data_IF_677599828215
#
_entry.id   IF_677599828215
#
_cell.length_a   1.000
_cell.length_b   1.000
_cell.length_c   1.000
_cell.angle_alpha   90.00
_cell.angle_beta   90.00
_cell.angle_gamma   90.00
#
_symmetry.space_group_name_H-M   'P 1'
#
loop_
_entity.id
_entity.type
_entity.pdbx_description
1 polymer ?
#
# COMPACT_ATOMS: atom_id res chain seq x y z
N UNK A 1 2.75 -14.08 -17.03
CA UNK A 1 4.25 -13.43 -17.10
C UNK A 1 4.06 -12.23 -16.31
N UNK A 2 5.09 -11.88 -15.78
CA UNK A 2 4.89 -10.34 -15.05
C UNK A 2 5.67 -9.24 -15.99
N UNK A 3 5.44 -8.27 -15.89
CA UNK A 3 5.41 -7.44 -16.95
C UNK A 3 7.61 -6.95 -16.96
N UNK A 4 7.85 -7.71 -15.43
CA UNK A 4 9.44 -7.42 -15.57
C UNK A 4 10.12 -8.53 -16.35
N UNK A 5 9.45 -9.85 -16.40
CA UNK A 5 10.32 -10.79 -17.58
C UNK A 5 9.68 -10.43 -19.27
N UNK A 6 8.54 -9.46 -19.83
CA UNK A 6 8.84 -8.85 -21.15
C UNK A 6 9.92 -7.55 -21.02
N UNK A 7 9.96 -6.66 -20.22
CA UNK A 7 11.18 -5.92 -20.31
C UNK A 7 12.84 -6.61 -20.14
N UNK A 8 13.05 -7.90 -19.50
CA UNK A 8 14.27 -8.06 -19.56
C UNK A 8 14.30 -9.04 -20.99
N UNK A 9 13.45 -9.67 -21.14
CA UNK A 9 13.57 -10.52 -22.96
C UNK A 9 13.81 -9.03 -23.95
N UNK A 10 13.13 -8.08 -23.79
CA UNK A 10 13.51 -7.43 -24.62
C UNK A 10 14.72 -6.52 -24.65
N UNK A 11 15.40 -6.37 -23.65
CA UNK A 11 17.01 -5.53 -23.36
C UNK A 11 17.97 -6.65 -23.80
N UNK A 12 17.44 -7.79 -23.27
CA UNK A 12 18.13 -9.05 -23.92
C UNK A 12 18.82 -9.38 -25.59
N UNK A 13 17.73 -9.01 -25.98
CA UNK A 13 17.33 -8.85 -27.80
C UNK A 13 17.99 -7.35 -27.93
N UNK A 14 17.92 -6.54 -26.95
CA UNK A 14 18.62 -5.32 -27.92
C UNK A 14 20.15 -5.38 -27.37
N UNK A 15 20.56 -5.81 -26.51
CA UNK A 15 21.82 -5.70 -26.38
C UNK A 15 22.21 -7.05 -27.13
N UNK A 16 21.75 -8.09 -27.39
CA UNK A 16 22.10 -9.17 -27.87
C UNK A 16 22.18 -8.82 -29.45
N UNK A 17 21.71 -7.94 -30.24
CA UNK A 17 21.51 -7.22 -31.73
C UNK A 17 22.77 -6.21 -31.95
N UNK A 18 23.04 -5.60 -30.54
CA UNK A 18 24.24 -4.59 -30.72
C UNK A 18 25.70 -4.71 -31.60
N UNK A 19 25.99 -6.08 -31.46
CA UNK A 19 27.05 -6.65 -32.39
C UNK A 19 27.09 -6.25 -33.94
N UNK A 20 25.60 -7.16 -34.16
CA UNK A 20 25.01 -7.06 -35.61
C UNK A 20 25.59 -5.61 -36.16
N UNK A 21 25.54 -4.45 -35.59
CA UNK A 21 25.52 -3.17 -36.09
C UNK A 21 26.64 -2.44 -35.60
N UNK A 22 27.81 -2.93 -35.51
CA UNK A 22 28.81 -2.80 -34.61
C UNK A 22 28.74 -1.89 -33.41
N UNK A 23 27.83 -1.86 -32.42
CA UNK A 23 27.42 -0.69 -31.78
C UNK A 23 28.27 -0.38 -30.66
N UNK A 24 28.66 1.78 -30.81
CA UNK A 24 29.96 1.96 -29.93
C UNK A 24 29.61 1.28 -28.55
N UNK A 25 30.29 1.57 -27.99
CA UNK A 25 30.19 1.16 -26.21
C UNK A 25 29.55 1.94 -25.31
N UNK A 26 29.01 3.11 -25.72
CA UNK A 26 28.15 3.88 -24.76
C UNK A 26 26.76 3.25 -25.37
N UNK A 27 26.51 2.80 -26.23
CA UNK A 27 24.90 2.48 -26.49
C UNK A 27 24.52 1.15 -25.73
N UNK A 28 25.77 0.11 -25.41
CA UNK A 28 25.42 -0.78 -24.14
C UNK A 28 25.32 0.10 -22.53
N UNK A 29 25.88 0.98 -22.68
CA UNK A 29 26.03 1.70 -21.14
C UNK A 29 24.36 2.03 -21.22
N UNK A 30 24.38 3.16 -22.26
CA UNK A 30 22.52 3.38 -22.32
C UNK A 30 21.77 2.39 -21.85
N UNK A 31 21.76 1.36 -22.87
CA UNK A 31 20.86 0.32 -22.42
C UNK A 31 20.70 -0.55 -20.75
N UNK A 32 21.73 -0.34 -20.49
CA UNK A 32 21.91 -1.08 -19.01
C UNK A 32 21.03 0.08 -18.15
N UNK A 33 21.85 1.72 -18.54
CA UNK A 33 20.77 2.55 -17.39
C UNK A 33 19.64 2.53 -17.61
N UNK A 34 19.41 2.49 -18.73
CA UNK A 34 17.90 2.31 -19.08
C UNK A 34 17.03 1.31 -18.34
N UNK A 35 17.67 0.44 -18.54
CA UNK A 35 16.86 -0.78 -17.42
C UNK A 35 17.14 -1.02 -16.36
N UNK A 36 18.16 -0.66 -15.30
CA UNK A 36 18.08 0.26 -14.34
C UNK A 36 17.30 0.88 -13.98
N UNK A 37 16.92 1.95 -14.83
CA UNK A 37 15.93 2.85 -14.71
C UNK A 37 14.52 2.29 -14.45
N UNK A 38 14.09 1.37 -15.70
CA UNK A 38 12.76 1.36 -15.75
C UNK A 38 12.73 -0.06 -14.22
N UNK A 39 13.84 -0.86 -14.03
CA UNK A 39 13.59 -1.70 -12.90
C UNK A 39 13.25 -0.49 -11.53
N UNK A 40 13.71 -0.10 -11.04
CA UNK A 40 14.37 0.97 -10.04
C UNK A 40 12.86 1.71 -9.84
N UNK A 41 12.04 2.15 -10.95
CA UNK A 41 10.37 2.70 -11.14
C UNK A 41 9.38 1.66 -10.89
N UNK A 42 10.08 0.70 -11.48
CA UNK A 42 8.92 -1.08 -11.38
C UNK A 42 9.05 -1.10 -9.99
N UNK A 43 10.05 -1.16 -8.85
CA UNK A 43 10.39 -1.01 -7.59
C UNK A 43 9.47 -0.03 -6.55
N UNK A 44 9.77 1.13 -7.19
CA UNK A 44 8.82 1.82 -5.97
C UNK A 44 7.78 2.67 -6.67
N UNK A 45 7.38 2.20 -7.50
CA UNK A 45 5.91 2.57 -7.88
C UNK A 45 4.92 1.27 -8.01
N UNK A 46 4.60 1.57 -6.88
CA UNK A 46 3.38 0.15 -6.80
C UNK A 46 1.96 -0.26 -7.50
N UNK A 47 1.72 1.11 -8.45
CA UNK A 47 0.51 1.11 -9.18
C UNK A 47 1.28 0.38 -10.21
N UNK A 48 2.65 0.33 -10.94
CA UNK A 48 2.76 -0.09 -12.20
C UNK A 48 2.47 -1.56 -12.01
N UNK A 49 2.18 -2.38 -10.95
CA UNK A 49 2.21 -4.12 -10.90
C UNK A 49 3.58 -4.54 -11.30
N UNK A 50 4.48 -4.27 -11.57
CA UNK A 50 5.85 -4.59 -12.27
C UNK A 50 6.42 -5.77 -12.08
N UNK A 51 6.74 -6.20 -10.53
CA UNK A 51 6.89 -7.39 -10.10
C UNK A 51 5.70 -7.81 -9.52
N UNK A 52 4.84 -7.59 -8.88
CA UNK A 52 3.40 -7.97 -8.19
C UNK A 52 2.46 -7.56 -8.96
N UNK A 53 1.29 -8.45 -8.55
CA UNK A 53 0.02 -7.63 -9.10
C UNK A 53 -0.69 -7.16 -7.98
N UNK A 54 -0.80 -5.70 -8.11
CA UNK A 54 -1.28 -5.35 -6.99
C UNK A 54 -2.30 -3.87 -7.36
N UNK A 55 -3.39 -4.06 -6.52
CA UNK A 55 -4.85 -3.35 -6.54
C UNK A 55 -4.42 -1.95 -6.20
N UNK A 56 -4.27 -0.95 -6.69
CA UNK A 56 -4.12 0.70 -6.27
C UNK A 56 -5.93 1.30 -6.19
N UNK A 57 -6.67 0.38 -6.96
CA UNK A 57 -7.53 1.69 -7.44
C UNK A 57 -9.06 0.31 -7.14
N UNK A 58 -9.90 0.61 -6.84
CA UNK A 58 -11.14 0.49 -6.94
C UNK A 58 -12.03 0.49 -8.43
N UNK A 59 -12.27 -1.12 -8.99
CA UNK A 59 -12.47 -0.61 -10.68
C UNK A 59 -14.21 -1.07 -10.26
N UNK A 60 -14.82 -0.62 -11.51
CA UNK A 60 -16.08 -0.68 -11.37
C UNK A 60 -17.65 -0.32 -10.40
N UNK A 61 -16.73 0.41 -9.42
CA UNK A 61 -17.69 1.12 -8.56
C UNK A 61 -18.39 2.01 -8.78
N UNK A 62 -19.67 2.46 -8.14
CA UNK A 62 -20.39 3.28 -8.15
C UNK A 62 -19.63 4.79 -8.05
N UNK A 63 -20.50 5.64 -9.05
CA UNK A 63 -19.70 7.09 -8.74
C UNK A 63 -19.72 7.48 -7.31
N UNK A 64 -18.30 8.18 -7.47
CA UNK A 64 -17.61 9.24 -6.30
C UNK A 64 -17.56 8.21 -5.11
N UNK A 65 -16.88 6.61 -5.65
CA UNK A 65 -16.65 5.64 -4.32
C UNK A 65 -14.82 5.52 -3.88
N UNK A 66 -14.94 6.10 -2.87
CA UNK A 66 -13.15 5.65 -2.29
C UNK A 66 -13.16 4.53 -1.30
N UNK A 67 -11.76 4.44 -0.87
CA UNK A 67 -11.33 3.84 0.32
C UNK A 67 -10.33 4.56 0.87
N UNK A 68 -10.33 4.73 2.31
CA UNK A 68 -9.48 5.11 3.15
C UNK A 68 -8.89 4.46 3.79
N UNK A 69 -7.18 4.39 3.69
CA UNK A 69 -6.78 3.32 4.21
C UNK A 69 -5.34 3.98 4.96
N UNK A 70 -5.47 3.29 6.18
CA UNK A 70 -4.59 3.42 6.94
C UNK A 70 -3.44 2.15 7.40
N UNK A 71 -1.95 3.03 7.25
CA UNK A 71 -0.97 2.18 7.84
C UNK A 71 -0.17 2.39 8.55
N UNK A 72 0.90 1.46 9.82
CA UNK A 72 1.68 1.36 10.40
C UNK A 72 0.91 1.51 12.02
N UNK A 73 -0.48 1.06 11.57
CA UNK A 73 -1.14 1.12 13.53
C UNK A 73 -1.50 -0.73 13.63
N UNK A 74 -1.81 -0.45 14.92
CA UNK A 74 -2.49 0.32 15.34
C UNK A 74 -1.10 1.11 16.16
N UNK A 75 -1.85 2.65 16.85
CA UNK A 75 -1.40 3.49 17.94
C UNK A 75 -2.31 3.55 18.90
N UNK A 76 -1.18 4.63 19.79
CA UNK A 76 -2.31 5.33 20.90
C UNK A 76 -3.05 6.50 20.68
N UNK A 77 -2.97 6.82 18.98
CA UNK A 77 -3.78 7.69 18.83
C UNK A 77 -4.96 7.10 17.90
N UNK A 78 -5.17 6.15 17.77
CA UNK A 78 -6.32 5.20 16.54
C UNK A 78 -7.61 5.08 17.12
N UNK A 79 -7.60 4.99 18.30
CA UNK A 79 -9.07 4.98 18.88
C UNK A 79 -9.79 6.54 18.36
N UNK A 80 -8.90 7.63 18.29
CA UNK A 80 -9.49 8.59 17.89
C UNK A 80 -9.96 8.91 16.89
N UNK A 81 -8.99 7.83 15.69
CA UNK A 81 -9.83 7.97 14.57
C UNK A 81 -11.04 7.14 13.77
N UNK A 82 -10.90 6.17 15.15
CA UNK A 82 -12.04 5.18 15.32
C UNK A 82 -13.03 5.73 15.39
N UNK A 83 -13.04 6.58 16.79
CA UNK A 83 -14.54 7.51 17.13
C UNK A 83 -14.79 9.05 16.23
N UNK A 84 -13.49 8.89 15.13
CA UNK A 84 -13.91 10.12 14.25
C UNK A 84 -14.47 9.08 13.10
N UNK A 85 -14.47 8.26 12.45
CA UNK A 85 -14.72 7.51 11.53
C UNK A 85 -16.12 6.77 11.78
N UNK A 86 -16.39 6.79 13.24
CA UNK A 86 -18.12 6.40 13.61
C UNK A 86 -18.75 7.69 13.81
N UNK A 87 -18.28 8.62 13.69
CA UNK A 87 -18.93 10.21 13.55
C UNK A 87 -19.62 9.83 12.67
N UNK A 88 -18.65 9.71 11.17
CA UNK A 88 -19.10 9.77 9.74
C UNK A 88 -19.93 8.62 9.47
N UNK A 89 -19.43 7.68 10.06
CA UNK A 89 -20.06 6.36 9.81
C UNK A 89 -19.48 5.86 8.18
N UNK A 90 -18.48 6.04 8.70
CA UNK A 90 -17.38 5.88 7.36
C UNK A 90 -16.45 4.60 7.69
N UNK A 91 -16.33 3.39 6.99
CA UNK A 91 -15.82 2.25 7.71
C UNK A 91 -14.00 2.21 6.68
N UNK A 92 -13.26 1.99 7.18
CA UNK A 92 -11.87 1.97 6.90
C UNK A 92 -11.26 0.81 6.50
N UNK A 93 -9.76 0.93 5.59
CA UNK A 93 -8.79 -0.18 5.92
C UNK A 93 -7.55 -0.21 6.80
N UNK A 94 -7.38 -1.00 7.35
CA UNK A 94 -5.99 -0.78 8.35
C UNK A 94 -5.20 -1.84 8.14
N UNK A 95 -3.95 -1.56 8.00
CA UNK A 95 -2.94 -2.42 7.45
C UNK A 95 -1.75 -2.33 8.57
N UNK A 96 -2.59 -2.88 9.56
CA UNK A 96 -1.84 -3.55 11.02
C UNK A 96 -0.48 -4.13 10.74
N UNK A 97 0.79 -3.62 12.04
CA UNK A 97 2.20 -4.04 12.21
C UNK A 97 1.74 -4.87 13.19
N UNK A 98 2.38 -6.39 13.04
CA UNK A 98 2.10 -7.10 13.77
C UNK A 98 2.74 -7.01 15.67
N UNK A 99 3.88 -6.42 15.72
CA UNK A 99 4.13 -5.56 16.91
C UNK A 99 3.02 -4.74 17.78
N UNK A 100 2.39 -3.82 16.73
CA UNK A 100 1.74 -2.91 17.46
C UNK A 100 -0.02 -3.77 17.40
N UNK A 101 -0.24 -4.76 16.85
CA UNK A 101 -1.31 -5.69 16.82
C UNK A 101 -1.21 -6.53 18.11
N UNK A 102 -0.09 -6.62 18.71
CA UNK A 102 0.59 -7.56 20.27
C UNK A 102 0.19 -6.18 21.50
N UNK A 103 0.89 -5.26 21.05
CA UNK A 103 0.81 -3.87 21.62
C UNK A 103 -0.62 -3.46 22.21
N UNK A 104 -1.76 -3.31 21.12
CA UNK A 104 -3.18 -2.95 21.26
C UNK A 104 -4.06 -3.46 20.68
N UNK A 105 -4.30 -5.13 21.48
CA UNK A 105 -5.01 -5.66 20.86
C UNK A 105 -6.79 -5.59 20.58
N UNK A 106 -7.04 -4.75 21.77
CA UNK A 106 -8.32 -4.01 22.09
C UNK A 106 -8.76 -2.97 20.82
N UNK A 107 -7.51 -2.48 20.64
CA UNK A 107 -8.20 -1.62 19.92
C UNK A 107 -8.38 -2.24 18.03
N UNK A 108 -7.46 -3.49 17.76
CA UNK A 108 -7.84 -4.19 17.12
C UNK A 108 -9.12 -4.94 16.95
N UNK A 109 -9.32 -5.34 17.82
CA UNK A 109 -10.81 -5.94 18.08
C UNK A 109 -12.02 -4.95 18.13
N UNK A 110 -11.86 -3.78 18.50
CA UNK A 110 -12.59 -2.39 18.11
C UNK A 110 -12.91 -1.86 16.63
N UNK A 111 -11.78 -1.95 15.81
CA UNK A 111 -11.96 -1.93 14.50
C UNK A 111 -12.61 -3.33 13.20
N UNK A 112 -12.60 -4.61 14.15
CA UNK A 112 -13.58 -5.39 13.54
C UNK A 112 -14.72 -5.33 13.97
N UNK A 113 -15.21 -4.83 15.22
CA UNK A 113 -16.29 -4.75 15.82
C UNK A 113 -17.44 -3.70 15.37
N UNK A 114 -16.47 -2.82 15.09
CA UNK A 114 -16.98 -1.44 14.09
C UNK A 114 -17.38 -1.70 12.98
N UNK A 115 -17.09 -2.86 11.89
CA UNK A 115 -16.85 -3.23 11.08
C UNK A 115 -15.42 -2.57 10.13
N UNK A 116 -14.72 -2.20 10.72
CA UNK A 116 -13.10 -2.10 9.77
C UNK A 116 -12.41 -3.20 8.96
N UNK A 117 -12.00 -3.23 8.08
CA UNK A 117 -11.03 -4.03 7.32
C UNK A 117 -9.82 -3.66 8.37
N UNK A 118 -9.56 -5.04 8.74
CA UNK A 118 -7.99 -5.20 9.25
C UNK A 118 -6.87 -6.10 8.29
N UNK A 119 -5.81 -5.60 7.79
CA UNK A 119 -5.06 -6.15 6.85
C UNK A 119 -3.42 -6.24 7.22
N UNK A 120 -2.75 -7.12 6.97
CA UNK A 120 -1.74 -7.58 7.06
C UNK A 120 -0.43 -6.03 6.62
N UNK A 121 0.69 -5.91 7.51
CA UNK A 121 1.55 -4.69 7.34
C UNK A 121 3.17 -5.07 7.96
N UNK A 122 3.25 -6.25 7.59
CA UNK A 122 4.13 -7.20 8.18
C UNK A 122 4.54 -7.31 9.84
N UNK A 123 5.36 -8.22 10.38
CA UNK A 123 5.26 -8.31 11.79
C UNK A 123 5.99 -7.16 12.21
N UNK A 124 7.68 -6.58 12.07
CA UNK A 124 8.41 -5.83 12.51
C UNK A 124 8.34 -4.40 11.95
N UNK A 125 7.60 -4.51 10.50
CA UNK A 125 7.88 -3.34 9.43
C UNK A 125 9.62 -2.82 8.66
N UNK A 126 10.34 -3.52 9.28
CA UNK A 126 11.76 -3.76 9.13
C UNK A 126 12.37 -3.89 7.40
N UNK A 127 13.31 -2.78 7.23
CA UNK A 127 13.14 -2.45 5.85
C UNK A 127 14.17 -3.72 5.06
N UNK A 128 14.97 -4.23 6.00
CA UNK A 128 16.06 -5.58 5.59
C UNK A 128 15.35 -7.01 5.34
N UNK A 129 13.99 -6.92 5.98
CA UNK A 129 13.21 -7.76 5.68
C UNK A 129 12.52 -8.54 4.27
N UNK A 130 12.27 -6.73 3.84
CA UNK A 130 11.82 -6.49 2.67
C UNK A 130 12.63 -6.94 1.43
N UNK A 131 14.17 -7.36 1.66
CA UNK A 131 14.91 -7.70 0.46
C UNK A 131 15.46 -9.38 0.80
N UNK A 132 14.83 -10.15 1.81
CA UNK A 132 14.92 -11.69 1.85
C UNK A 132 13.46 -11.99 1.61
N UNK A 133 12.97 -12.70 0.41
CA UNK A 133 12.13 -13.79 0.51
C UNK A 133 11.23 -14.50 1.55
N UNK A 134 12.41 -15.37 2.01
CA UNK A 134 11.87 -16.30 2.99
C UNK A 134 11.57 -15.31 4.27
N UNK A 135 12.63 -14.34 4.68
CA UNK A 135 11.84 -13.60 6.01
C UNK A 135 10.90 -12.70 5.72
N UNK A 136 10.93 -12.02 4.35
CA UNK A 136 9.30 -11.01 4.27
C UNK A 136 8.01 -11.99 4.36
N UNK A 137 8.10 -13.54 4.11
CA UNK A 137 7.06 -14.58 4.25
C UNK A 137 6.80 -15.36 5.53
N UNK A 138 7.76 -15.23 6.07
CA UNK A 138 7.58 -15.26 7.82
C UNK A 138 6.90 -14.11 8.73
N UNK A 139 7.29 -12.91 8.18
CA UNK A 139 6.91 -11.81 9.21
C UNK A 139 5.30 -11.73 8.88
N UNK A 140 5.00 -11.94 7.35
CA UNK A 140 4.14 -11.63 7.01
C UNK A 140 3.26 -13.06 7.47
N UNK A 141 3.42 -14.20 7.81
CA UNK A 141 2.22 -15.25 8.51
C UNK A 141 2.45 -15.39 10.24
N UNK A 142 3.56 -14.45 10.63
CA UNK A 142 3.81 -14.39 12.33
C UNK A 142 2.47 -13.26 12.49
N UNK A 143 2.20 -12.06 11.22
CA UNK A 143 1.52 -11.02 11.62
C UNK A 143 0.38 -11.82 11.51
N UNK A 144 0.02 -13.05 10.44
CA UNK A 144 -1.35 -13.56 10.23
C UNK A 144 -1.65 -14.40 11.73
N UNK A 145 -0.82 -15.31 12.36
CA UNK A 145 -0.70 -15.86 13.63
C UNK A 145 -1.42 -14.91 14.55
N UNK A 146 -0.70 -13.96 14.78
CA UNK A 146 -1.23 -12.74 15.95
C UNK A 146 -2.91 -12.08 15.21
N UNK A 147 -3.33 -11.98 14.21
CA UNK A 147 -4.55 -11.67 13.90
C UNK A 147 -5.15 -13.19 13.82
N UNK A 148 -5.06 -13.66 13.69
CA UNK A 148 -5.84 -15.09 13.78
C UNK A 148 -6.71 -16.03 15.76
N UNK A 149 -5.18 -14.98 16.58
CA UNK A 149 -5.48 -15.46 18.25
C UNK A 149 -6.65 -14.24 18.33
N UNK A 150 -7.42 -13.05 17.82
CA UNK A 150 -7.99 -12.46 17.72
C UNK A 150 -9.25 -12.71 16.60
N UNK A 151 -9.12 -13.67 16.38
CA UNK A 151 -10.06 -14.19 15.39
C UNK A 151 -10.37 -13.06 13.71
N UNK A 152 -9.47 -12.98 13.16
CA UNK A 152 -9.09 -12.03 11.90
C UNK A 152 -8.68 -12.84 11.18
N UNK A 153 -9.26 -12.84 9.77
CA UNK A 153 -8.84 -13.76 8.65
C UNK A 153 -8.45 -12.88 7.49
N UNK A 154 -7.54 -12.40 7.25
CA UNK A 154 -7.52 -11.64 5.84
C UNK A 154 -6.45 -11.95 4.86
N UNK A 155 -7.37 -11.79 3.47
CA UNK A 155 -6.83 -12.18 2.46
C UNK A 155 -5.07 -10.74 2.34
N UNK A 156 -5.38 -9.95 2.61
CA UNK A 156 -5.29 -8.38 2.09
C UNK A 156 -4.07 -8.16 2.89
N UNK A 157 -2.75 -7.84 1.95
CA UNK A 157 -1.43 -7.31 2.56
C UNK A 157 -0.81 -6.02 1.54
N UNK A 158 -0.46 -4.81 2.24
CA UNK A 158 0.37 -4.18 1.90
C UNK A 158 1.94 -4.56 2.33
N UNK A 159 2.61 -4.07 1.26
CA UNK A 159 4.49 -4.18 1.14
C UNK A 159 4.44 -3.03 1.96
N UNK A 160 5.41 -2.96 3.37
CA UNK A 160 5.98 -1.26 3.44
C UNK A 160 6.35 -0.87 2.22
N UNK A 161 6.47 0.22 2.84
CA UNK A 161 6.93 1.52 2.00
C UNK A 161 6.79 1.32 0.47
N UNK A 162 5.63 0.69 0.19
CA UNK A 162 4.93 0.58 -1.21
C UNK A 162 6.59 -0.44 -2.09
N UNK A 163 7.38 -0.58 -1.63
CA UNK A 163 8.10 -1.71 -2.00
C UNK A 163 7.65 -2.84 -3.42
N UNK A 164 7.85 -2.98 -4.50
CA UNK A 164 7.38 -4.36 -5.11
C UNK A 164 9.13 -4.46 -5.71
N UNK A 165 9.24 -5.81 -5.21
CA UNK A 165 10.55 -6.56 -5.71
C UNK A 165 10.65 -7.79 -6.28
N UNK A 166 11.70 -8.79 -6.46
CA UNK A 166 11.51 -9.93 -7.39
C UNK A 166 11.36 -10.94 -5.75
N UNK A 167 11.89 -10.39 -4.20
CA UNK A 167 12.12 -11.17 -3.03
C UNK A 167 10.47 -11.26 -3.08
N UNK A 168 9.94 -9.64 -2.97
CA UNK A 168 8.65 -9.45 -2.32
C UNK A 168 7.42 -10.22 -3.01
N UNK A 169 7.46 -10.23 -4.32
CA UNK A 169 6.75 -10.96 -5.18
C UNK A 169 6.93 -12.49 -4.50
N UNK A 170 7.94 -13.17 -4.33
CA UNK A 170 8.11 -14.51 -4.12
C UNK A 170 7.43 -14.49 -2.55
N UNK A 171 7.75 -14.08 -1.81
CA UNK A 171 7.16 -13.51 -0.12
C UNK A 171 5.58 -13.77 -0.47
N UNK A 172 5.28 -12.61 -1.28
CA UNK A 172 3.83 -12.63 -1.65
C UNK A 172 2.80 -13.88 -2.16
N UNK A 173 3.46 -14.77 -2.92
CA UNK A 173 3.16 -15.61 -3.43
C UNK A 173 3.19 -17.26 -2.84
N UNK A 174 4.00 -16.82 -1.67
CA UNK A 174 4.09 -17.85 -0.68
C UNK A 174 3.41 -17.87 0.28
N UNK A 175 2.71 -17.12 0.77
CA UNK A 175 1.72 -16.56 1.86
C UNK A 175 0.37 -16.41 1.22
N UNK A 176 0.00 -16.33 0.22
CA UNK A 176 -1.38 -16.40 -1.08
C UNK A 176 -2.03 -14.87 -0.74
N UNK A 177 -1.21 -14.16 -0.56
CA UNK A 177 -1.84 -13.01 -0.24
C UNK A 177 -2.26 -11.90 -1.48
N UNK A 178 -3.03 -11.17 -1.33
CA UNK A 178 -3.51 -10.18 -2.71
C UNK A 178 -2.76 -8.71 -2.27
N UNK A 179 -1.84 -8.56 -3.00
CA UNK A 179 -1.12 -6.73 -2.53
C UNK A 179 -2.59 -6.24 -3.00
N UNK A 180 -2.06 -5.04 -2.25
CA UNK A 180 -2.62 -3.49 -2.12
C UNK A 180 -2.25 -2.23 -1.90
N UNK A 181 -2.34 -1.61 -2.81
CA UNK A 181 -1.24 -0.74 -3.30
C UNK A 181 -2.58 1.10 -2.81
N UNK A 182 -2.03 1.81 -3.24
CA UNK A 182 -2.49 3.41 -3.39
C UNK A 182 -2.44 4.20 -4.63
N UNK A 183 -3.44 5.03 -5.23
CA UNK A 183 -3.19 5.99 -6.29
C UNK A 183 -3.23 6.96 -5.49
N UNK A 184 -3.55 7.63 -4.68
CA UNK A 184 -3.28 8.69 -3.32
C UNK A 184 -2.83 8.71 -2.29
N UNK A 185 -1.23 8.69 -2.22
CA UNK A 185 -0.38 8.91 -1.02
C UNK A 185 -0.56 10.04 -0.46
N UNK A 186 -1.05 10.36 0.29
CA UNK A 186 -0.87 11.34 1.23
C UNK A 186 0.53 12.11 1.22
N UNK A 187 1.64 11.36 1.98
CA UNK A 187 2.53 11.99 2.23
C UNK A 187 2.52 12.63 3.60
N UNK A 188 1.68 12.40 4.31
CA UNK A 188 1.46 12.74 5.84
C UNK A 188 2.75 12.50 6.72
N UNK A 189 3.66 11.51 6.15
CA UNK A 189 4.77 11.40 7.31
C UNK A 189 5.89 12.41 6.63
N UNK A 190 5.50 13.23 5.79
CA UNK A 190 7.00 13.96 4.95
C UNK A 190 6.03 16.13 5.54
N UNK A 191 4.73 15.83 5.02
CA UNK A 191 3.83 17.44 4.47
C UNK A 191 2.88 17.19 6.48
N UNK A 192 4.00 17.84 7.40
CA UNK A 192 3.51 18.36 8.92
C UNK A 192 2.29 19.46 8.40
N UNK A 193 1.95 20.47 7.62
CA UNK A 193 0.91 21.13 7.31
C UNK A 193 -0.22 20.98 6.99
N UNK A 194 -0.88 21.01 7.62
CA UNK A 194 -2.07 20.34 7.79
C UNK A 194 -3.09 20.64 5.95
N UNK A 195 -2.78 22.24 6.05
CA UNK A 195 -3.86 22.43 4.74
C UNK A 195 -3.17 22.17 3.54
N UNK A 196 -1.72 22.01 3.39
CA UNK A 196 -1.28 21.34 2.40
C UNK A 196 -1.69 20.18 1.90
N UNK A 197 -1.26 18.99 3.29
CA UNK A 197 -1.84 18.00 3.36
C UNK A 197 -3.24 17.73 3.12
N UNK A 198 -4.17 18.11 3.13
CA UNK A 198 -6.05 18.43 3.15
C UNK A 198 -6.01 18.38 1.12
N UNK A 199 -5.20 19.50 1.08
CA UNK A 199 -5.24 19.73 -0.76
C UNK A 199 -4.76 19.24 -1.30
N UNK A 200 -3.49 18.65 -0.70
CA UNK A 200 -2.95 17.09 -2.13
C UNK A 200 -3.99 15.99 -1.85
N UNK A 201 -4.12 15.64 -0.86
CA UNK A 201 -5.74 14.84 -0.80
C UNK A 201 -6.66 14.92 -2.32
N UNK A 202 -7.35 15.81 -1.90
CA UNK A 202 -8.77 16.97 -2.22
C UNK A 202 -8.67 16.78 -3.82
N UNK A 203 -7.36 17.84 -4.42
CA UNK A 203 -7.15 17.71 -5.79
C UNK A 203 -7.05 16.71 -6.45
N UNK A 204 -6.43 15.38 -5.86
CA UNK A 204 -6.80 14.22 -6.67
C UNK A 204 -7.58 13.17 -6.68
N UNK A 205 -8.62 13.65 -5.90
CA UNK A 205 -9.79 13.06 -5.69
C UNK A 205 -10.56 12.93 -7.22
N UNK A 206 -10.59 11.12 -7.27
CA UNK A 206 -11.60 10.82 -8.35
C UNK A 206 -12.05 9.38 -7.86
N UNK A 207 -13.41 8.65 -8.75
CA UNK A 207 -13.94 7.56 -8.62
C UNK A 207 -13.15 6.40 -8.23
N UNK A 208 -13.13 5.66 -7.32
CA UNK A 208 -12.38 4.44 -6.95
C UNK A 208 -10.82 4.73 -6.63
N UNK A 209 -10.24 5.74 -5.92
CA UNK A 209 -9.61 5.84 -4.99
C UNK A 209 -9.04 5.24 -4.21
N UNK A 210 -7.77 4.56 -3.96
CA UNK A 210 -7.54 3.59 -2.65
C UNK A 210 -6.50 5.03 -2.10
N UNK A 211 -7.06 5.54 -1.23
CA UNK A 211 -5.55 6.77 0.00
C UNK A 211 -5.29 6.10 0.72
N UNK A 212 -3.60 6.44 0.96
CA UNK A 212 -3.05 6.05 1.89
C UNK A 212 -2.44 7.27 2.96
N UNK A 213 -3.25 7.00 3.96
CA UNK A 213 -2.67 8.12 5.30
C UNK A 213 -1.98 7.02 6.49
N UNK A 214 -1.47 7.84 7.82
CA UNK A 214 -1.56 6.78 9.10
C UNK A 214 -1.77 6.83 10.40
N UNK A 215 -2.82 6.23 10.79
CA UNK A 215 -3.52 6.74 11.98
C UNK A 215 -2.30 6.60 13.03
N UNK A 216 -1.54 7.24 13.35
CA UNK A 216 -0.45 7.33 14.71
C UNK A 216 0.61 9.12 14.00
N UNK A 217 -0.53 9.92 13.40
CA UNK A 217 0.45 11.23 13.41
C UNK A 217 -0.64 12.32 13.89
N UNK A 218 -0.85 12.74 14.67
CA UNK A 218 -1.79 14.16 14.97
C UNK A 218 -2.13 14.80 14.19
N UNK A 219 -1.40 15.30 13.01
CA UNK A 219 -2.04 16.09 12.23
C UNK A 219 -3.01 15.32 10.99
N UNK A 220 -2.44 14.48 10.71
CA UNK A 220 -3.37 13.07 10.17
C UNK A 220 -4.73 13.16 10.51
N UNK A 221 -4.76 13.33 11.80
CA UNK A 221 -6.57 12.84 12.25
C UNK A 221 -7.09 14.46 11.96
N UNK A 222 -6.50 15.70 12.37
CA UNK A 222 -6.82 16.37 11.99
C UNK A 222 -7.15 16.82 10.48
N UNK A 223 -6.58 16.12 9.58
CA UNK A 223 -6.78 16.20 8.40
C UNK A 223 -7.75 15.35 7.42
N UNK A 224 -7.65 14.40 8.64
CA UNK A 224 -9.09 13.12 8.65
C UNK A 224 -10.63 13.60 8.96
N UNK A 225 -10.55 14.38 9.60
CA UNK A 225 -11.88 15.00 10.20
C UNK A 225 -12.45 16.07 9.05
N UNK A 226 -11.54 16.97 8.14
CA UNK A 226 -11.52 17.96 6.66
C UNK A 226 -11.83 17.17 6.23
N UNK A 227 -11.02 15.97 5.90
CA UNK A 227 -11.40 15.19 4.95
C UNK A 227 -12.85 14.26 4.59
N UNK A 228 -13.01 13.88 5.81
CA UNK A 228 -14.58 13.23 5.91
C UNK A 228 -15.69 14.18 5.52
N UNK A 229 -15.60 15.99 6.38
CA UNK A 229 -16.38 17.06 6.09
C UNK A 229 -16.85 16.83 4.51
N UNK A 230 -15.37 17.12 4.07
CA UNK A 230 -15.59 17.21 2.44
C UNK A 230 -15.59 16.53 1.47
N UNK A 231 -15.99 14.94 1.97
CA UNK A 231 -16.09 13.76 1.06
C UNK A 231 -17.67 13.52 1.51
N UNK A 232 -18.61 13.79 2.63
CA UNK A 232 -19.75 14.00 2.65
C UNK A 232 -20.57 14.85 1.72
N UNK A 233 -19.82 16.25 2.31
CA UNK A 233 -20.60 17.51 1.35
C UNK A 233 -20.33 17.34 -0.33
N UNK A 234 -19.38 16.56 -0.49
CA UNK A 234 -19.42 16.14 -2.01
C UNK A 234 -20.05 15.00 -2.25
N UNK A 235 -20.74 14.20 -1.30
CA UNK A 235 -21.02 12.93 -2.12
C UNK A 235 -20.47 11.85 -2.37
N UNK A 236 -19.69 11.72 -1.51
CA UNK A 236 -18.70 10.67 -1.88
C UNK A 236 -19.05 9.14 -0.76
N UNK A 237 -19.06 8.51 -1.29
CA UNK A 237 -19.00 7.10 -0.57
C UNK A 237 -17.80 6.47 -0.17
N UNK A 238 -17.52 6.40 1.21
CA UNK A 238 -16.37 5.68 1.96
C UNK A 238 -16.46 3.96 1.75
N UNK A 239 -15.57 3.17 1.46
CA UNK A 239 -15.76 1.85 1.23
C UNK A 239 -14.52 0.67 2.33
N UNK A 240 -14.88 0.07 2.77
CA UNK A 240 -13.43 -1.27 2.97
C UNK A 240 -14.02 -2.15 2.03
N UNK A 241 -14.44 -2.31 1.28
CA UNK A 241 -14.39 -3.20 0.35
C UNK A 241 -12.99 -3.05 -0.85
N UNK A 242 -12.71 -3.83 -1.01
CA UNK A 242 -11.34 -3.61 -2.32
C UNK A 242 -11.69 -5.07 -3.18
N UNK A 243 -12.58 -5.29 -3.22
CA UNK A 243 -12.81 -6.54 -4.48
C UNK A 243 -13.66 -5.68 -5.36
#
# INVERSE_FOLDING_TARGET
MNKHFYTSVIFVIAIGTCPLWQAPLYVYILLVILFLGIISWGVFDIRLSYFVKTQYFLKGRPAKTIALTFDDGPSELTPQFLDLLEQYNAKAVFFCVGEQIQKYPEVVKRMQAEGHLVANHTFTHQPKNILHAKALANEIRHTDEVLAHLDIVTPYFRPPYGITSPPVARAIRATAKKAIGWDIRSLDTIILNEDKLFHRIVRKLTNGNIILMHDRLPHTLTVLERLLQYLKENNYTITNNLE
#
